data_IF_429580027784
#
_entry.id   IF_429580027784
#
_cell.length_a   1.000
_cell.length_b   1.000
_cell.length_c   1.000
_cell.angle_alpha   90.00
_cell.angle_beta   90.00
_cell.angle_gamma   90.00
#
_symmetry.space_group_name_H-M   'P 1'
#
loop_
_entity.id
_entity.type
_entity.pdbx_description
1 polymer ?
#
# COMPACT_ATOMS: atom_id res chain seq x y z
N UNK A 1 -14.78 -82.02 3.49
CA UNK A 1 -13.13 -81.18 3.27
C UNK A 1 -13.02 -79.98 3.46
N UNK A 2 -12.64 -79.47 4.60
CA UNK A 2 -12.21 -78.05 4.82
C UNK A 2 -10.80 -77.83 3.86
N UNK A 3 -10.53 -76.98 3.27
CA UNK A 3 -10.09 -75.36 3.87
C UNK A 3 -9.47 -74.71 3.18
N UNK A 4 -9.53 -73.60 3.39
CA UNK A 4 -8.91 -72.26 3.10
C UNK A 4 -9.55 -70.71 2.37
N UNK A 5 -9.34 -69.51 3.07
CA UNK A 5 -9.49 -68.57 2.60
C UNK A 5 -8.39 -68.17 1.49
N UNK A 6 -9.17 -66.94 1.00
CA UNK A 6 -8.31 -65.85 -0.01
C UNK A 6 -9.17 -64.78 -0.08
N UNK A 7 -8.43 -64.02 0.55
CA UNK A 7 -8.11 -62.27 0.66
C UNK A 7 -8.60 -61.75 -0.24
N UNK A 8 -9.57 -60.84 -0.31
CA UNK A 8 -9.71 -59.56 -1.84
C UNK A 8 -8.16 -58.67 -1.91
N UNK A 9 -7.96 -58.27 -3.16
CA UNK A 9 -6.70 -57.23 -2.81
C UNK A 9 -7.43 -55.97 -2.39
N UNK A 10 -6.33 -55.25 -1.96
CA UNK A 10 -6.48 -53.81 -0.95
C UNK A 10 -5.34 -52.96 -1.81
N UNK A 11 -5.62 -52.28 -2.96
CA UNK A 11 -4.70 -51.56 -3.21
C UNK A 11 -4.46 -49.97 -2.18
N UNK A 12 -3.71 -50.25 -1.61
CA UNK A 12 -3.33 -49.19 -0.58
C UNK A 12 -1.99 -47.89 -1.76
N UNK A 13 -2.80 -46.77 -2.10
CA UNK A 13 -1.70 -45.61 -2.86
C UNK A 13 -2.85 -44.43 -2.18
N UNK A 14 -1.83 -44.13 -1.24
CA UNK A 14 -1.29 -42.32 -0.72
C UNK A 14 -0.80 -42.06 -2.27
N UNK A 15 -1.88 -41.09 -2.57
CA UNK A 15 -1.52 -40.21 -3.96
C UNK A 15 -1.89 -39.03 -2.96
N UNK A 16 -0.76 -38.37 -2.44
CA UNK A 16 -0.07 -37.13 -2.32
C UNK A 16 -1.01 -35.97 -3.57
N UNK A 17 -2.07 -35.24 -2.58
CA UNK A 17 -2.89 -34.19 -4.05
C UNK A 17 -1.57 -32.87 -3.81
N UNK A 18 -0.85 -32.89 -5.17
CA UNK A 18 -0.31 -31.66 -5.50
C UNK A 18 -0.81 -30.41 -4.96
N UNK A 19 -0.12 -29.76 -4.36
CA UNK A 19 -0.91 -28.37 -4.60
C UNK A 19 -0.81 -27.68 -5.60
N UNK A 20 -1.89 -27.82 -6.23
CA UNK A 20 -2.09 -26.99 -7.69
C UNK A 20 -2.66 -25.34 -7.36
N UNK A 21 -1.90 -24.67 -7.76
CA UNK A 21 -1.62 -23.65 -7.31
C UNK A 21 -3.49 -23.35 -7.86
N UNK A 22 -4.47 -22.77 -7.11
CA UNK A 22 -5.68 -22.79 -7.84
C UNK A 22 -5.65 -21.27 -8.32
N UNK A 23 -5.42 -21.51 -9.38
CA UNK A 23 -5.53 -19.82 -10.35
C UNK A 23 -6.81 -19.20 -10.22
N UNK A 24 -7.83 -20.27 -10.33
CA UNK A 24 -9.14 -19.72 -10.64
C UNK A 24 -9.59 -19.25 -9.28
N UNK A 25 -9.36 -19.90 -8.12
CA UNK A 25 -9.73 -19.44 -6.73
C UNK A 25 -8.87 -18.00 -6.15
N UNK A 26 -7.45 -17.75 -7.29
CA UNK A 26 -6.76 -16.61 -6.51
C UNK A 26 -7.04 -15.21 -7.34
N UNK A 27 -8.02 -15.85 -8.82
CA UNK A 27 -8.61 -14.64 -9.86
C UNK A 27 -9.93 -14.56 -9.23
N UNK A 28 -10.58 -15.23 -8.74
CA UNK A 28 -11.52 -15.29 -8.22
C UNK A 28 -11.92 -14.43 -6.60
N UNK A 29 -10.34 -14.56 -6.21
CA UNK A 29 -10.37 -13.50 -4.55
C UNK A 29 -9.95 -12.04 -5.19
N UNK A 30 -8.72 -11.82 -6.14
CA UNK A 30 -8.74 -10.38 -6.70
C UNK A 30 -10.14 -9.74 -7.14
N UNK A 31 -10.40 -10.44 -8.19
CA UNK A 31 -11.69 -10.29 -8.53
C UNK A 31 -13.44 -9.29 -7.36
N UNK A 32 -12.68 -10.05 -6.40
CA UNK A 32 -13.77 -9.81 -5.38
C UNK A 32 -13.30 -8.62 -4.30
N UNK A 33 -11.84 -9.07 -4.65
CA UNK A 33 -10.97 -7.25 -3.86
C UNK A 33 -11.19 -6.18 -4.38
N UNK A 34 -11.04 -6.32 -5.96
CA UNK A 34 -11.31 -5.24 -6.75
C UNK A 34 -12.92 -4.54 -6.49
N UNK A 35 -13.54 -5.73 -6.75
CA UNK A 35 -14.85 -5.28 -6.82
C UNK A 35 -15.62 -4.35 -5.04
N UNK A 36 -14.99 -4.88 -4.15
CA UNK A 36 -14.94 -4.30 -3.01
C UNK A 36 -14.47 -2.72 -2.58
N UNK A 37 -13.41 -2.71 -3.46
CA UNK A 37 -12.67 -1.45 -4.07
C UNK A 37 -13.54 -0.28 -4.78
N UNK A 38 -14.11 -0.79 -5.78
CA UNK A 38 -14.51 -0.02 -6.81
C UNK A 38 -16.23 0.32 -6.12
N UNK A 39 -16.66 -0.77 -5.02
CA UNK A 39 -18.25 -0.15 -4.70
C UNK A 39 -17.92 0.07 -3.63
N UNK A 40 -16.77 0.72 -2.30
CA UNK A 40 -16.38 1.41 -1.74
C UNK A 40 -16.25 3.33 -2.25
N UNK A 41 -15.65 3.02 -3.41
CA UNK A 41 -15.29 4.08 -4.14
C UNK A 41 -16.49 5.36 -4.49
N UNK A 42 -17.86 4.72 -4.70
CA UNK A 42 -19.13 5.34 -4.43
C UNK A 42 -20.22 5.54 -3.95
N UNK A 43 -19.33 5.97 -2.28
CA UNK A 43 -20.29 6.53 -1.47
C UNK A 43 -19.31 6.73 0.09
N UNK A 44 -17.98 7.00 -0.27
CA UNK A 44 -17.03 7.12 0.82
C UNK A 44 -17.85 8.96 1.54
N UNK A 45 -17.59 8.68 2.49
CA UNK A 45 -17.83 10.77 3.02
C UNK A 45 -16.58 10.74 2.76
N UNK A 46 -16.72 12.17 1.87
CA UNK A 46 -15.85 12.80 1.51
C UNK A 46 -15.44 14.21 2.58
N UNK A 47 -14.24 13.86 2.84
CA UNK A 47 -14.13 14.91 4.46
C UNK A 47 -13.71 16.13 3.70
N UNK A 48 -13.95 17.45 3.27
CA UNK A 48 -13.43 18.56 2.80
C UNK A 48 -12.81 19.64 3.24
N UNK A 49 -11.54 20.44 3.53
CA UNK A 49 -11.54 21.62 3.50
C UNK A 49 -12.26 22.86 3.68
N UNK A 50 -12.98 23.78 4.55
CA UNK A 50 -13.67 24.96 4.32
C UNK A 50 -12.48 25.51 3.70
N UNK A 51 -11.44 26.04 4.16
CA UNK A 51 -10.55 26.32 3.77
C UNK A 51 -10.24 26.66 2.39
N UNK A 52 -9.45 25.53 1.96
CA UNK A 52 -9.21 25.73 0.30
C UNK A 52 -10.01 24.22 -0.51
N UNK A 53 -11.17 23.58 0.27
CA UNK A 53 -11.98 22.85 -0.40
C UNK A 53 -11.73 21.78 -1.24
N UNK A 54 -10.05 21.25 -0.48
CA UNK A 54 -9.43 20.10 -0.85
C UNK A 54 -10.27 18.75 0.05
N UNK A 55 -10.03 17.56 -0.74
CA UNK A 55 -11.55 16.63 -0.31
C UNK A 55 -10.40 15.38 0.12
N UNK A 56 -10.42 14.42 1.13
CA UNK A 56 -9.89 13.70 2.01
C UNK A 56 -10.53 12.41 1.75
N UNK A 57 -10.49 11.63 1.54
CA UNK A 57 -11.41 10.11 1.88
C UNK A 57 -11.12 9.80 3.54
N UNK A 58 -10.27 10.08 4.35
CA UNK A 58 -10.10 10.33 5.26
C UNK A 58 -9.90 10.75 6.21
N UNK A 59 -10.60 11.43 7.19
CA UNK A 59 -10.73 11.94 8.43
C UNK A 59 -9.14 12.97 8.80
N UNK A 60 -8.46 11.70 9.04
CA UNK A 60 -7.02 12.08 9.72
C UNK A 60 -6.36 12.56 8.94
N UNK A 61 -6.46 12.49 8.13
CA UNK A 61 -6.21 13.06 6.44
C UNK A 61 -6.64 14.80 6.57
N UNK A 62 -7.40 15.13 6.93
CA UNK A 62 -7.98 16.40 6.65
C UNK A 62 -7.70 17.26 7.51
N UNK A 63 -7.51 16.59 8.93
CA UNK A 63 -6.98 17.21 10.08
C UNK A 63 -5.57 17.22 9.99
N UNK A 64 -4.73 16.26 9.40
CA UNK A 64 -3.47 16.74 9.26
C UNK A 64 -3.13 17.85 8.55
N UNK A 65 -3.72 17.82 7.23
CA UNK A 65 -4.04 18.96 6.32
C UNK A 65 -4.12 20.26 6.96
N UNK A 66 -5.20 20.44 7.23
CA UNK A 66 -5.58 21.88 8.03
C UNK A 66 -4.33 22.07 8.76
N UNK A 67 -4.21 21.44 9.81
CA UNK A 67 -2.96 21.58 11.02
C UNK A 67 -1.66 21.90 10.17
N UNK A 68 -1.03 21.39 9.20
CA UNK A 68 0.08 21.21 8.56
C UNK A 68 0.19 21.71 6.92
N UNK A 69 -0.25 21.65 6.11
CA UNK A 69 -0.47 22.64 5.24
C UNK A 69 -1.53 23.54 4.51
N UNK A 70 -2.52 23.38 5.13
CA UNK A 70 -3.87 24.63 5.02
C UNK A 70 -3.41 26.17 5.17
N UNK A 71 -3.41 26.66 4.41
CA UNK A 71 -2.57 28.55 4.37
C UNK A 71 -1.42 28.23 4.98
N UNK A 72 -0.56 27.06 4.97
CA UNK A 72 0.93 27.55 5.51
C UNK A 72 2.07 26.98 3.99
N UNK A 73 2.64 28.30 4.50
CA UNK A 73 3.89 28.42 3.08
C UNK A 73 4.93 27.09 3.02
N UNK A 74 5.35 26.19 2.01
CA UNK A 74 6.30 25.85 2.01
C UNK A 74 7.77 26.24 2.70
N UNK A 75 7.99 25.63 3.74
CA UNK A 75 8.39 25.62 4.91
C UNK A 75 10.30 24.97 4.72
N UNK A 76 10.06 23.59 3.99
CA UNK A 76 11.36 23.00 4.13
C UNK A 76 11.70 22.90 2.29
N UNK A 77 12.73 23.65 2.13
CA UNK A 77 13.78 23.70 1.17
C UNK A 77 14.14 22.60 0.73
N UNK A 78 14.60 22.26 -0.50
CA UNK A 78 15.58 20.84 -1.29
C UNK A 78 16.92 21.97 -1.39
N UNK A 79 17.80 20.55 -0.66
CA UNK A 79 18.92 21.18 -0.95
C UNK A 79 19.33 21.72 -2.42
N UNK A 80 19.16 20.55 -3.17
CA UNK A 80 18.99 20.60 -4.52
C UNK A 80 18.79 21.09 -5.59
N UNK A 81 17.56 21.86 -5.31
CA UNK A 81 16.98 22.43 -6.37
C UNK A 81 15.77 23.83 -5.64
N UNK A 82 15.08 24.62 -6.27
CA UNK A 82 14.76 25.56 -5.80
C UNK A 82 13.17 25.14 -5.18
N UNK A 83 12.49 23.55 -5.33
CA UNK A 83 11.29 23.63 -4.69
C UNK A 83 11.51 23.30 -3.12
N UNK A 84 10.68 23.48 -2.44
CA UNK A 84 10.05 23.31 -1.58
C UNK A 84 9.28 22.83 -1.28
N UNK A 85 8.35 21.84 -0.02
CA UNK A 85 7.61 21.35 0.66
C UNK A 85 7.31 21.91 2.21
N UNK A 86 5.79 21.40 1.92
CA UNK A 86 5.05 21.65 3.39
C UNK A 86 5.53 20.79 4.89
N UNK A 87 5.80 20.03 3.85
CA UNK A 87 6.38 18.56 5.06
C UNK A 87 7.40 18.21 4.79
N UNK A 88 7.80 17.76 5.74
CA UNK A 88 9.32 16.79 5.87
C UNK A 88 9.30 15.60 4.85
N UNK A 89 8.63 15.00 5.19
CA UNK A 89 8.03 13.57 4.25
C UNK A 89 7.72 13.93 2.67
N UNK A 90 7.06 14.87 2.56
CA UNK A 90 7.52 15.10 1.11
C UNK A 90 8.55 15.68 0.69
N UNK A 91 9.37 16.25 1.51
CA UNK A 91 10.95 16.83 0.92
C UNK A 91 11.76 15.31 0.42
N UNK A 92 11.29 14.74 1.59
CA UNK A 92 12.66 13.12 1.61
C UNK A 92 11.80 12.07 0.10
N UNK A 93 10.52 12.63 0.05
CA UNK A 93 9.98 11.80 -1.37
C UNK A 93 10.33 12.58 -2.30
N UNK A 94 10.66 13.93 -2.62
CA UNK A 94 10.91 14.76 -3.08
C UNK A 94 12.43 14.29 -4.05
N UNK A 95 14.00 14.36 -2.61
CA UNK A 95 14.53 14.15 -2.60
C UNK A 95 14.93 12.54 -3.64
N UNK A 96 14.21 12.04 -2.92
CA UNK A 96 14.41 10.10 -3.70
C UNK A 96 13.98 10.15 -4.51
N UNK A 97 13.36 11.06 -4.90
CA UNK A 97 12.68 10.88 -6.93
C UNK A 97 13.77 11.54 -7.70
N UNK A 98 13.72 13.08 -7.19
CA UNK A 98 14.19 13.83 -8.13
C UNK A 98 16.06 13.82 -8.07
N UNK A 99 16.37 13.97 -7.14
CA UNK A 99 17.76 13.47 -6.52
C UNK A 99 18.13 12.33 -6.04
N UNK A 100 18.09 11.22 -6.71
CA UNK A 100 18.67 10.12 -5.99
C UNK A 100 19.76 10.12 -5.79
N UNK A 101 21.07 10.26 -7.22
CA UNK A 101 22.40 10.85 -7.37
C UNK A 101 22.32 11.25 -6.30
N UNK A 102 22.30 12.54 -5.91
CA UNK A 102 22.99 13.46 -4.61
C UNK A 102 22.65 12.82 -3.31
N UNK A 103 22.04 12.04 -3.15
CA UNK A 103 21.50 11.51 -1.79
C UNK A 103 22.19 10.64 -1.58
N UNK A 104 23.08 9.43 -2.27
CA UNK A 104 24.28 8.60 -2.06
C UNK A 104 25.21 9.10 -1.91
N UNK A 105 25.70 10.41 -2.50
CA UNK A 105 27.05 10.81 -3.22
C UNK A 105 27.54 11.72 -1.59
N UNK A 106 27.30 11.27 -0.18
CA UNK A 106 27.76 11.77 0.93
C UNK A 106 27.61 13.30 1.52
N UNK A 107 27.28 13.35 2.74
CA UNK A 107 27.24 14.65 3.11
C UNK A 107 26.27 16.06 2.26
N UNK A 108 25.27 15.58 3.08
CA UNK A 108 23.87 16.48 3.45
C UNK A 108 23.80 16.27 4.55
N UNK A 109 23.89 17.41 5.22
CA UNK A 109 23.08 17.39 6.56
C UNK A 109 21.72 17.87 6.28
N UNK A 110 20.31 16.69 6.44
CA UNK A 110 19.36 16.61 6.41
C UNK A 110 18.71 18.02 7.43
N UNK A 111 18.22 19.14 7.17
CA UNK A 111 17.89 20.33 8.29
C UNK A 111 17.28 19.40 9.36
N UNK A 112 18.09 19.17 10.86
CA UNK A 112 17.12 19.10 11.67
C UNK A 112 16.31 20.27 11.80
N UNK A 113 15.13 20.24 11.45
CA UNK A 113 14.18 22.11 12.26
C UNK A 113 13.43 21.27 12.77
N UNK A 114 13.67 21.30 14.03
CA UNK A 114 12.62 21.10 15.46
C UNK A 114 10.98 21.56 15.27
#
# INVERSE_FOLDING_TARGET
MAVLAARGPHPDSRVGGGALLDVDGIINRLKSNMQSSVRRRQAEPSFDCKNCGKKYTLKNNLLRHTRLECGKEPQFPCPFCPHRSKRNDRLMQHVSSQHKEQLYAGRVEMPILQ
#
